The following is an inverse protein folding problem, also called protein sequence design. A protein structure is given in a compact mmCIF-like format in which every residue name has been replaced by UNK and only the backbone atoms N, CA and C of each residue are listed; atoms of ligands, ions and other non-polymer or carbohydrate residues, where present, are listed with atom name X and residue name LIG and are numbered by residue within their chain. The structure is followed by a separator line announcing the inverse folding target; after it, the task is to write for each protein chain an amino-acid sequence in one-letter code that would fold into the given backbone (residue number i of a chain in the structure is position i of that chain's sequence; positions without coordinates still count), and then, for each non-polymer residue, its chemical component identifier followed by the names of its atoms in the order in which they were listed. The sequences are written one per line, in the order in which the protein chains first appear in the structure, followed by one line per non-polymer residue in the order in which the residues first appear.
data_IF_101230441664
#
_entry.id   IF_101230441664
#
_cell.length_a   1.000
_cell.length_b   1.000
_cell.length_c   1.000
_cell.angle_alpha   90.00
_cell.angle_beta   90.00
_cell.angle_gamma   90.00
#
_symmetry.space_group_name_H-M   'P 1'
#
loop_
_entity.id
_entity.type
_entity.pdbx_description
1 polymer ?
#
# COMPACT_ATOMS: atom_id res chain seq x y z
N UNK A 1 -0.74 -2.26 22.65
CA UNK A 1 0.20 -3.09 22.77
C UNK A 1 1.56 -2.74 21.63
N UNK A 2 2.39 -2.48 21.10
CA UNK A 2 3.29 -2.14 20.08
C UNK A 2 4.08 -2.84 20.32
N UNK A 3 4.43 -3.66 19.05
CA UNK A 3 6.21 -4.43 18.78
C UNK A 3 6.75 -4.15 17.41
N UNK A 4 7.82 -4.06 17.60
CA UNK A 4 8.86 -3.89 16.75
C UNK A 4 8.95 -5.19 16.00
N UNK A 5 8.61 -4.86 14.39
CA UNK A 5 8.94 -5.58 13.25
C UNK A 5 10.34 -6.07 12.95
N UNK A 6 11.11 -7.11 13.09
CA UNK A 6 12.18 -7.52 13.22
C UNK A 6 12.02 -8.38 11.39
N UNK A 7 12.87 -7.29 10.74
CA UNK A 7 12.90 -7.22 9.09
C UNK A 7 14.33 -8.57 8.59
N UNK A 8 14.22 -9.40 7.94
CA UNK A 8 15.45 -10.17 7.13
C UNK A 8 16.14 -9.08 6.66
N UNK A 9 17.35 -9.05 6.59
CA UNK A 9 18.17 -8.16 5.73
C UNK A 9 18.02 -8.21 3.95
N UNK A 10 17.27 -9.07 3.73
CA UNK A 10 16.91 -9.93 2.01
C UNK A 10 15.92 -9.00 2.42
N UNK A 11 15.18 -8.73 2.83
CA UNK A 11 13.42 -7.76 2.95
C UNK A 11 13.68 -6.86 2.94
N UNK A 12 14.96 -6.20 3.32
CA UNK A 12 14.87 -4.70 3.37
C UNK A 12 15.85 -4.18 2.23
N UNK A 13 17.28 -5.03 2.04
CA UNK A 13 17.53 -4.94 0.74
C UNK A 13 16.33 -4.34 -0.35
N UNK A 14 15.45 -5.56 -0.51
CA UNK A 14 14.69 -5.30 -1.70
C UNK A 14 14.05 -4.23 -1.43
N UNK A 15 13.65 -3.36 -0.44
CA UNK A 15 12.64 -2.48 -0.15
C UNK A 15 13.63 -1.07 -0.97
N UNK A 16 14.62 -1.28 -0.31
CA UNK A 16 15.70 0.03 -0.54
C UNK A 16 15.80 -0.34 -2.33
N UNK A 17 16.23 -1.51 -3.25
CA UNK A 17 16.70 -1.86 -4.23
C UNK A 17 15.34 -1.31 -5.21
N UNK A 18 14.08 -1.74 -4.46
CA UNK A 18 12.71 -1.10 -5.09
C UNK A 18 12.55 0.32 -4.98
N UNK A 19 13.15 1.19 -3.79
CA UNK A 19 13.15 2.81 -3.50
C UNK A 19 13.71 3.36 -4.61
N UNK A 20 14.74 3.06 -4.73
CA UNK A 20 16.51 3.35 -6.22
C UNK A 20 15.65 2.85 -7.32
N UNK A 21 14.73 1.91 -7.99
CA UNK A 21 14.22 1.70 -9.09
C UNK A 21 13.28 2.69 -9.36
N UNK A 22 12.20 2.71 -8.23
CA UNK A 22 11.01 3.63 -8.22
C UNK A 22 11.72 5.16 -8.67
N UNK A 23 12.53 5.71 -8.00
CA UNK A 23 13.70 7.02 -8.24
C UNK A 23 14.23 6.87 -9.29
N UNK A 24 15.01 6.52 -9.35
CA UNK A 24 15.61 5.95 -10.84
C UNK A 24 14.68 6.52 -12.59
N UNK A 25 13.30 5.63 -12.58
CA UNK A 25 12.51 5.53 -13.03
C UNK A 25 12.06 7.38 -13.51
N UNK A 26 11.52 8.29 -12.37
CA UNK A 26 11.45 9.41 -12.37
C UNK A 26 12.59 10.16 -13.11
N UNK A 27 13.36 10.43 -13.28
CA UNK A 27 14.72 10.96 -13.41
C UNK A 27 14.36 10.82 -14.75
N UNK A 28 14.13 9.34 -15.63
CA UNK A 28 14.02 9.26 -17.27
C UNK A 28 13.23 9.99 -18.03
N UNK A 29 11.68 10.27 -17.10
CA UNK A 29 10.65 10.21 -18.11
C UNK A 29 10.53 12.11 -17.54
N UNK A 30 11.22 12.58 -17.06
CA UNK A 30 11.12 14.19 -17.32
C UNK A 30 11.35 14.63 -18.29
N UNK A 31 12.52 13.96 -18.84
CA UNK A 31 12.79 14.37 -19.94
C UNK A 31 11.87 14.51 -21.46
N UNK A 32 10.81 13.43 -21.40
CA UNK A 32 9.98 13.57 -22.81
C UNK A 32 8.52 14.01 -22.47
N UNK A 33 8.08 14.16 -21.39
CA UNK A 33 6.73 14.88 -21.28
C UNK A 33 6.57 15.90 -20.49
N UNK A 34 6.13 17.21 -21.06
CA UNK A 34 6.35 18.11 -20.40
C UNK A 34 4.08 18.40 -19.98
N UNK A 35 3.96 17.15 -19.30
CA UNK A 35 2.49 17.17 -18.98
C UNK A 35 1.94 17.52 -17.82
N UNK A 36 1.45 18.45 -17.99
CA UNK A 36 0.91 19.37 -16.28
C UNK A 36 -0.40 18.26 -16.27
N UNK A 37 -0.33 17.55 -15.27
CA UNK A 37 -1.13 17.29 -13.95
C UNK A 37 -0.71 16.65 -12.94
N UNK A 38 0.59 15.65 -12.94
CA UNK A 38 1.02 14.55 -11.93
C UNK A 38 1.32 14.95 -10.83
N UNK A 39 0.07 15.08 -9.89
CA UNK A 39 0.48 15.76 -8.56
C UNK A 39 1.83 15.00 -7.55
N UNK A 40 2.71 16.27 -7.48
CA UNK A 40 4.44 15.99 -7.56
C UNK A 40 4.36 15.86 -5.70
N UNK A 41 4.66 14.51 -5.62
CA UNK A 41 5.78 14.40 -4.10
C UNK A 41 6.60 13.82 -4.55
N UNK A 42 8.13 14.46 -4.65
CA UNK A 42 9.43 14.47 -5.54
C UNK A 42 10.60 14.47 -4.84
N UNK A 43 10.50 14.41 -3.46
CA UNK A 43 11.25 14.94 -2.58
C UNK A 43 12.65 13.55 -1.91
N UNK A 44 11.38 12.29 -1.92
CA UNK A 44 12.16 11.25 -1.77
C UNK A 44 11.97 10.06 -1.61
N UNK A 45 11.32 9.51 -2.57
CA UNK A 45 10.46 8.35 -3.69
C UNK A 45 8.79 8.38 -3.14
N UNK A 46 8.60 9.45 -2.19
CA UNK A 46 7.48 9.31 -1.61
C UNK A 46 7.03 8.14 -0.62
N UNK A 47 8.01 7.84 0.31
CA UNK A 47 7.83 7.29 1.19
C UNK A 47 6.70 7.60 2.26
N UNK A 48 5.54 6.71 2.85
CA UNK A 48 4.61 7.15 3.52
C UNK A 48 4.49 6.02 4.72
N UNK A 49 4.08 6.15 5.76
CA UNK A 49 3.93 5.43 6.91
C UNK A 49 2.49 5.41 6.80
N UNK A 50 1.91 4.02 6.63
CA UNK A 50 0.38 4.01 6.22
C UNK A 50 0.24 2.71 6.98
N UNK A 51 -0.94 2.65 7.37
CA UNK A 51 -1.80 1.66 8.54
C UNK A 51 -1.85 0.27 7.19
N UNK A 52 -1.55 -1.13 7.86
CA UNK A 52 -2.03 -2.18 7.00
C UNK A 52 -3.41 -2.84 8.24
N UNK A 53 -4.25 -3.16 7.90
CA UNK A 53 -5.07 -3.78 9.44
C UNK A 53 -5.26 -5.45 8.81
N UNK A 54 -4.89 -6.33 10.01
CA UNK A 54 -5.03 -7.79 10.03
C UNK A 54 -6.08 -8.21 10.28
N UNK A 55 -6.66 -8.51 9.68
CA UNK A 55 -8.24 -8.90 9.29
C UNK A 55 -8.48 -9.86 11.00
N UNK A 56 -10.28 -9.75 11.24
CA UNK A 56 -10.67 -10.26 12.50
C UNK A 56 -9.73 -11.83 12.75
N UNK A 57 -9.27 -11.86 14.05
CA UNK A 57 -8.52 -13.34 14.30
C UNK A 57 -9.94 -14.42 14.32
N UNK A 58 -11.17 -13.97 13.98
CA UNK A 58 -12.35 -15.13 13.87
C UNK A 58 -12.32 -16.22 12.62
N UNK A 59 -11.28 -16.89 12.35
CA UNK A 59 -11.74 -18.25 11.44
C UNK A 59 -11.34 -18.67 10.72
N UNK A 60 -10.05 -18.28 10.04
CA UNK A 60 -9.17 -18.87 8.77
C UNK A 60 -7.96 -18.45 8.92
N UNK A 61 -6.82 -18.55 8.26
CA UNK A 61 -5.99 -18.49 8.46
C UNK A 61 -5.52 -17.32 7.84
N UNK A 62 -4.37 -16.95 8.46
CA UNK A 62 -3.62 -15.85 8.28
C UNK A 62 -3.16 -15.56 7.10
N UNK A 63 -3.13 -15.79 5.96
CA UNK A 63 -2.83 -16.16 4.41
C UNK A 63 -4.72 -15.79 3.82
N UNK A 64 -5.33 -15.80 4.11
CA UNK A 64 -6.60 -16.44 3.68
C UNK A 64 -7.61 -15.04 4.13
N UNK A 65 -8.37 -14.48 3.47
CA UNK A 65 -9.54 -13.48 4.03
C UNK A 65 -9.61 -12.90 5.24
N UNK A 66 -9.42 -11.39 5.42
CA UNK A 66 -9.68 -10.79 6.70
C UNK A 66 -9.56 -8.95 6.99
N UNK A 67 -8.45 -8.66 6.08
CA UNK A 67 -8.31 -7.43 6.09
C UNK A 67 -8.27 -7.03 4.51
N UNK A 68 -9.13 -6.21 3.92
CA UNK A 68 -9.20 -5.81 2.52
C UNK A 68 -7.92 -5.76 1.46
N UNK A 69 -7.27 -6.76 1.65
CA UNK A 69 -6.57 -6.80 -0.06
C UNK A 69 -8.00 -6.42 -0.49
N UNK A 70 -7.91 -5.41 -1.58
CA UNK A 70 -8.42 -5.58 -3.31
C UNK A 70 -8.38 -6.92 -3.60
N UNK A 71 -8.02 -8.10 -3.15
CA UNK A 71 -7.99 -9.00 -4.46
C UNK A 71 -9.36 -8.69 -4.32
N UNK A 72 -9.17 -7.73 -6.18
CA UNK A 72 -10.44 -7.66 -7.43
C UNK A 72 -10.01 -9.05 -7.18
N UNK A 73 -11.25 -9.84 -6.35
CA UNK A 73 -11.85 -11.27 -7.06
C UNK A 73 -12.53 -11.47 -8.60
N UNK A 74 -11.50 -11.44 -9.83
CA UNK A 74 -11.41 -10.75 -10.95
C UNK A 74 -10.66 -10.97 -11.83
N UNK A 75 -9.52 -12.07 -11.55
CA UNK A 75 -8.37 -12.58 -12.39
C UNK A 75 -7.14 -11.40 -12.31
N UNK A 76 -6.38 -12.13 -11.54
CA UNK A 76 -4.65 -11.59 -12.38
C UNK A 76 -4.10 -10.52 -12.00
N UNK A 77 -3.85 -10.31 -10.49
CA UNK A 77 -2.62 -9.59 -9.54
C UNK A 77 -3.14 -8.99 -8.29
N UNK A 78 -2.29 -9.49 -6.98
CA UNK A 78 -2.74 -9.31 -5.79
C UNK A 78 -2.23 -7.58 -5.64
N UNK A 79 -2.76 -6.62 -4.98
CA UNK A 79 -2.64 -5.65 -4.52
C UNK A 79 -2.91 -5.40 -3.07
N UNK A 80 -1.63 -4.38 -2.54
CA UNK A 80 -2.02 -4.35 -1.19
C UNK A 80 -2.49 -2.85 -0.82
N UNK A 81 -3.93 -2.71 -0.01
CA UNK A 81 -4.54 -1.67 0.13
C UNK A 81 -4.02 -1.19 1.62
N UNK A 82 -3.67 0.36 1.65
CA UNK A 82 -3.06 0.68 3.29
C UNK A 82 -3.32 2.06 3.19
N UNK A 83 -3.85 2.51 4.24
CA UNK A 83 -4.56 3.46 4.96
C UNK A 83 -3.62 4.26 5.49
N UNK A 84 -3.86 5.69 5.35
CA UNK A 84 -3.10 6.85 6.12
C UNK A 84 -3.87 6.80 7.21
N UNK A 85 -5.07 6.70 7.46
CA UNK A 85 -5.31 7.17 9.00
C UNK A 85 -5.87 5.26 9.50
N UNK A 86 -5.57 5.26 10.80
CA UNK A 86 -6.18 4.36 11.79
C UNK A 86 -7.58 3.90 11.31
N UNK A 87 -7.98 4.74 11.92
CA UNK A 87 -9.57 4.81 11.89
C UNK A 87 -10.49 4.35 10.68
N UNK A 88 -9.76 4.84 9.26
CA UNK A 88 -10.18 4.53 8.28
C UNK A 88 -9.62 2.89 8.03
N UNK A 89 -8.18 2.24 8.18
CA UNK A 89 -8.04 1.58 7.87
C UNK A 89 -9.11 0.11 9.25
N UNK A 90 -9.32 0.66 10.51
CA UNK A 90 -10.16 -0.15 11.22
C UNK A 90 -11.88 -0.40 10.93
N UNK A 91 -12.29 0.85 9.95
CA UNK A 91 -13.68 0.69 9.68
C UNK A 91 -13.80 -0.08 8.38
N UNK A 92 -12.58 -0.10 6.92
CA UNK A 92 -12.44 -0.73 6.06
C UNK A 92 -12.11 -2.65 6.59
N UNK A 93 -11.31 -2.26 7.63
CA UNK A 93 -11.52 -4.23 8.07
C UNK A 93 -12.56 -4.69 8.86
N UNK A 94 -13.76 -4.25 8.81
CA UNK A 94 -14.92 -4.22 9.35
C UNK A 94 -15.66 -3.42 10.36
N UNK A 95 -14.99 -2.60 11.19
CA UNK A 95 -15.01 -1.75 12.32
C UNK A 95 -15.43 -2.49 13.43
N UNK A 96 -14.82 -3.79 13.59
CA UNK A 96 -15.56 -4.83 14.50
C UNK A 96 -14.72 -4.74 15.72
N UNK A 97 -15.62 -4.92 17.15
CA UNK A 97 -14.88 -4.79 18.45
C UNK A 97 -14.26 -5.67 18.52
N UNK A 98 -13.82 -5.39 19.83
CA UNK A 98 -12.92 -6.70 20.72
C UNK A 98 -10.99 -6.39 19.82
N UNK A 99 -10.64 -7.28 20.46
CA UNK A 99 -8.94 -7.66 20.44
C UNK A 99 -8.76 -7.38 18.54
N UNK A 100 -7.85 -6.33 18.35
CA UNK A 100 -7.61 -6.39 16.62
C UNK A 100 -6.05 -6.28 16.91
N UNK A 101 -5.70 -6.12 15.28
CA UNK A 101 -3.99 -5.88 14.83
C UNK A 101 -3.90 -5.22 13.54
N UNK A 102 -3.04 -3.97 13.52
CA UNK A 102 -2.39 -3.25 12.51
C UNK A 102 -1.66 -3.29 12.57
N UNK A 103 -0.56 -3.19 11.31
CA UNK A 103 0.86 -3.04 11.27
C UNK A 103 0.87 -1.47 10.79
N UNK A 104 1.74 -1.00 10.94
CA UNK A 104 2.47 0.03 10.50
C UNK A 104 3.75 -0.05 9.31
N UNK A 105 3.30 0.55 8.23
CA UNK A 105 4.24 -0.17 7.34
C UNK A 105 4.88 1.33 6.89
N UNK A 106 6.49 1.42 6.14
CA UNK A 106 7.34 2.05 5.26
C UNK A 106 6.57 1.72 3.81
N UNK A 107 5.91 2.59 3.14
CA UNK A 107 5.21 2.52 1.80
C UNK A 107 5.76 3.31 0.53
N UNK A 108 6.47 3.00 -0.14
CA UNK A 108 7.32 3.46 -1.37
C UNK A 108 5.91 3.82 -2.56
N UNK A 109 5.06 4.67 -2.52
CA UNK A 109 3.95 5.36 -2.88
C UNK A 109 4.52 5.44 -4.39
N UNK A 110 5.60 5.60 -5.09
CA UNK A 110 6.00 6.03 -6.06
C UNK A 110 5.21 6.82 -7.10
N UNK A 111 4.97 6.92 -8.73
CA UNK A 111 3.76 7.31 -8.85
C UNK A 111 2.74 6.85 -9.10
N UNK A 112 1.81 7.46 -8.04
CA UNK A 112 0.01 7.90 -7.83
C UNK A 112 -0.60 7.70 -8.79
N UNK A 113 -1.19 6.82 -9.57
CA UNK A 113 -3.06 7.06 -10.43
C UNK A 113 -4.03 7.94 -9.35
N UNK A 114 -4.71 8.68 -9.76
CA UNK A 114 -5.85 8.90 -8.87
C UNK A 114 -6.72 8.36 -9.62
N UNK A 115 -7.45 7.43 -8.33
CA UNK A 115 -8.18 6.56 -8.42
C UNK A 115 -9.23 6.25 -9.76
N UNK A 116 -9.39 4.94 -10.26
CA UNK A 116 -10.39 4.70 -11.75
C UNK A 116 -11.74 4.92 -11.41
N UNK A 117 -12.45 5.59 -12.36
CA UNK A 117 -14.09 5.89 -12.40
C UNK A 117 -14.58 4.66 -12.76
N UNK A 118 -13.44 3.96 -13.76
CA UNK A 118 -14.28 2.27 -14.01
C UNK A 118 -13.51 1.39 -13.74
N UNK A 119 -13.50 -0.11 -13.91
CA UNK A 119 -12.90 -1.34 -14.09
C UNK A 119 -12.00 -1.34 -15.58
N UNK A 120 -11.72 -0.43 -16.86
CA UNK A 120 -11.10 -0.72 -17.90
C UNK A 120 -9.92 0.17 -17.32
N UNK A 121 -10.19 1.10 -17.02
CA UNK A 121 -9.16 2.15 -15.80
C UNK A 121 -8.21 1.53 -15.01
N UNK A 122 -8.01 0.28 -14.34
CA UNK A 122 -7.26 -0.34 -13.25
C UNK A 122 -6.06 -0.65 -14.57
N UNK A 123 -6.74 -0.93 -15.33
CA UNK A 123 -5.75 -2.27 -16.22
C UNK A 123 -4.84 -1.68 -16.86
N UNK A 124 -5.45 -0.03 -17.53
CA UNK A 124 -4.40 1.06 -18.23
C UNK A 124 -3.85 1.74 -17.16
N UNK A 125 -3.72 1.98 -15.76
CA UNK A 125 -3.38 2.44 -14.80
C UNK A 125 -2.34 1.16 -14.41
N UNK A 126 -1.94 0.31 -14.53
CA UNK A 126 -0.86 -0.73 -14.62
C UNK A 126 0.35 -0.20 -15.30
N UNK A 127 -0.07 0.26 -16.71
CA UNK A 127 0.89 0.61 -17.35
C UNK A 127 1.39 2.15 -16.85
N UNK A 128 2.81 2.48 -16.40
CA UNK A 128 3.74 3.28 -15.86
C UNK A 128 3.28 3.48 -14.40
N UNK A 129 2.14 3.60 -13.80
CA UNK A 129 2.29 3.99 -12.07
C UNK A 129 2.43 2.32 -11.50
N UNK A 130 3.03 3.19 -10.12
CA UNK A 130 3.54 2.14 -9.16
C UNK A 130 2.25 1.87 -7.89
N UNK A 131 1.42 2.78 -7.85
CA UNK A 131 -0.05 2.91 -6.94
C UNK A 131 -0.87 3.46 -7.41
N UNK A 132 -1.78 3.19 -6.80
CA UNK A 132 -3.08 3.85 -7.25
C UNK A 132 -4.04 4.57 -6.01
N UNK A 133 -4.94 6.06 -5.69
CA UNK A 133 -4.99 6.58 -4.74
C UNK A 133 -6.65 5.99 -4.85
N UNK A 134 -6.72 4.76 -3.60
CA UNK A 134 -8.43 4.77 -3.89
C UNK A 134 -9.04 5.63 -2.69
N UNK A 135 -10.54 5.75 -2.95
CA UNK A 135 -11.86 6.29 -2.02
C UNK A 135 -10.99 6.03 -0.68
N UNK A 136 -11.40 7.06 0.38
CA UNK A 136 -11.16 7.46 2.11
C UNK A 136 -9.64 6.95 2.40
N UNK A 137 -8.94 7.85 1.24
CA UNK A 137 -7.18 7.64 1.76
C UNK A 137 -6.78 6.66 1.54
N UNK A 138 -7.44 5.84 1.05
CA UNK A 138 -6.80 4.31 0.56
C UNK A 138 -5.50 4.71 -0.41
N UNK A 139 -4.27 3.42 -0.39
CA UNK A 139 -3.53 3.94 -1.13
C UNK A 139 -3.22 1.79 -1.81
N UNK A 140 -3.54 1.75 -3.07
CA UNK A 140 -3.16 -0.22 -3.39
C UNK A 140 -1.98 0.52 -4.37
N UNK A 141 -1.13 -0.72 -3.68
CA UNK A 141 0.42 -0.87 -4.48
C UNK A 141 0.04 -1.90 -4.86
N UNK A 142 0.80 -2.35 -6.05
CA UNK A 142 0.85 -3.91 -6.89
C UNK A 142 2.03 -4.50 -6.91
N UNK A 143 2.94 -4.21 -6.01
CA UNK A 143 4.34 -4.72 -5.86
C UNK A 143 4.26 -4.84 -4.20
N UNK A 144 4.76 -6.42 -3.53
CA UNK A 144 5.18 -6.25 -2.41
C UNK A 144 6.56 -5.70 -1.94
N UNK A 145 7.09 -6.04 -2.61
CA UNK A 145 8.79 -4.75 -2.65
C UNK A 145 8.36 -3.53 -1.93
N UNK A 146 7.21 -2.93 -2.43
CA UNK A 146 7.07 -1.60 -2.17
C UNK A 146 6.76 -1.34 -0.46
N UNK A 147 6.36 -2.45 0.57
CA UNK A 147 6.13 -2.32 1.26
C UNK A 147 6.81 -2.91 2.84
N UNK A 148 7.25 -2.12 3.54
CA UNK A 148 7.94 -2.49 5.08
C UNK A 148 7.48 -2.59 5.86
N UNK A 149 6.89 -3.44 6.67
CA UNK A 149 6.40 -3.75 8.15
C UNK A 149 7.07 -3.23 9.23
N UNK A 150 6.97 -2.43 9.76
CA UNK A 150 7.75 -1.89 11.12
C UNK A 150 7.23 -2.26 12.09
N UNK A 151 6.05 -1.77 12.46
CA UNK A 151 5.47 -2.00 13.91
C UNK A 151 3.89 -2.89 13.72
N UNK A 152 4.13 -3.79 14.72
CA UNK A 152 2.64 -4.20 15.11
C UNK A 152 1.67 -3.70 16.01
N UNK A 153 0.64 -3.15 15.75
CA UNK A 153 -0.44 -2.35 16.98
C UNK A 153 -0.93 -3.92 17.28
N UNK A 154 -1.62 -3.89 18.68
CA UNK A 154 -2.65 -5.08 19.20
C UNK A 154 -3.45 -3.90 19.69
N UNK A 155 -4.26 -3.69 19.62
CA UNK A 155 -5.56 -2.57 20.16
C UNK A 155 -6.91 -3.17 20.98
N UNK A 156 -7.61 -2.92 21.79
CA UNK A 156 -8.86 -2.89 21.72
C UNK A 156 -9.76 -1.59 21.83
N UNK A 157 -11.23 -2.36 20.82
CA UNK A 157 -12.30 -1.02 21.22
C UNK A 157 -13.18 -1.50 21.85
#
# INVERSE_FOLDING_TARGET
MVFKVQNLTRTVTRFEEYREMVKSRVSSTDATDGGEDHARCVADGNEVLRFYCLGATSGGGAYEAGCGAWALYGGKGAALCTYAESGCAHENAGGGRGRRAMLVCRVIAGRVCKGPKSLDSLLDSRVGYDSVSGENGGLLVFDSRALLPCFLIIYKL
#
